data_IF_964740730474
#
_entry.id   IF_964740730474
#
_cell.length_a   1.000
_cell.length_b   1.000
_cell.length_c   1.000
_cell.angle_alpha   90.00
_cell.angle_beta   90.00
_cell.angle_gamma   90.00
#
_symmetry.space_group_name_H-M   'P 1'
#
loop_
_entity.id
_entity.type
_entity.pdbx_description
1 polymer ?
#
# COMPACT_ATOMS: atom_id res chain seq x y z
N UNK A 1 9.77 3.21 -6.66
CA UNK A 1 9.28 2.29 -6.12
C UNK A 1 10.12 1.23 -6.47
N UNK A 2 11.21 0.46 -5.92
CA UNK A 2 12.59 0.01 -6.96
C UNK A 2 11.95 -1.65 -7.42
N UNK A 3 11.91 -1.61 -8.35
CA UNK A 3 11.45 -3.16 -8.97
C UNK A 3 11.86 -4.40 -8.08
N UNK A 4 12.63 -4.32 -7.36
CA UNK A 4 13.15 -5.36 -6.43
C UNK A 4 12.34 -5.77 -5.46
N UNK A 5 11.42 -4.52 -4.82
CA UNK A 5 10.45 -4.70 -3.81
C UNK A 5 9.41 -5.40 -4.47
N UNK A 6 8.80 -5.14 -5.92
CA UNK A 6 7.60 -5.48 -6.31
C UNK A 6 7.81 -7.29 -6.63
N UNK A 7 9.49 -7.45 -7.02
CA UNK A 7 9.74 -8.88 -7.32
C UNK A 7 9.75 -9.57 -5.76
N UNK A 8 10.19 -9.21 -4.80
CA UNK A 8 9.78 -9.50 -3.33
C UNK A 8 8.86 -9.83 -3.06
N UNK A 9 7.60 -9.26 -3.24
CA UNK A 9 6.50 -9.50 -2.50
C UNK A 9 6.07 -10.57 -3.45
N UNK A 10 6.10 -10.51 -5.06
CA UNK A 10 5.77 -11.57 -5.69
C UNK A 10 6.03 -12.74 -5.61
N UNK A 11 7.63 -13.10 -5.02
CA UNK A 11 8.24 -14.43 -4.76
C UNK A 11 7.56 -14.48 -3.24
N UNK A 12 7.21 -13.68 -2.34
CA UNK A 12 6.78 -14.19 -1.70
C UNK A 12 5.03 -14.58 -1.44
N UNK A 13 4.62 -14.00 -2.47
CA UNK A 13 3.32 -14.53 -2.78
C UNK A 13 3.09 -15.41 -3.52
N UNK A 14 3.95 -16.27 -4.41
CA UNK A 14 3.89 -17.69 -5.01
C UNK A 14 4.68 -18.23 -3.57
N UNK A 15 5.41 -17.87 -3.05
CA UNK A 15 6.09 -19.14 -1.58
C UNK A 15 4.50 -19.46 -0.65
N UNK A 16 3.76 -18.17 -0.43
CA UNK A 16 2.54 -18.56 0.64
C UNK A 16 1.75 -19.31 -0.44
N UNK A 17 1.13 -19.18 -2.02
CA UNK A 17 0.52 -20.16 -2.66
C UNK A 17 1.08 -21.67 -2.69
N UNK A 18 2.46 -21.94 -2.98
CA UNK A 18 2.93 -23.05 -3.05
C UNK A 18 2.71 -24.06 -1.71
N UNK A 19 2.80 -23.37 -0.55
CA UNK A 19 3.50 -23.59 0.72
C UNK A 19 2.27 -24.06 1.49
N UNK A 20 1.17 -23.09 1.12
CA UNK A 20 -0.25 -23.47 2.07
C UNK A 20 -1.30 -23.18 0.73
N UNK A 21 -1.28 -24.18 0.13
CA UNK A 21 -2.39 -24.09 -1.80
C UNK A 21 -3.52 -24.28 -1.29
N UNK A 22 -4.19 -25.30 -0.04
CA UNK A 22 -5.57 -25.37 0.30
C UNK A 22 -6.22 -24.35 0.77
N UNK A 23 -5.18 -23.35 1.65
CA UNK A 23 -5.22 -21.89 2.12
C UNK A 23 -5.51 -20.78 1.05
N UNK A 24 -4.55 -20.74 0.10
CA UNK A 24 -4.71 -19.51 -1.26
C UNK A 24 -5.80 -20.38 -2.04
N UNK A 25 -6.26 -21.66 -2.11
CA UNK A 25 -7.29 -21.51 -2.52
C UNK A 25 -9.01 -21.23 -2.08
N UNK A 26 -8.91 -21.08 -1.01
CA UNK A 26 -9.54 -21.18 -0.31
C UNK A 26 -10.01 -19.64 -0.29
N UNK A 27 -8.76 -18.53 0.12
CA UNK A 27 -8.82 -16.97 -0.26
C UNK A 27 -9.18 -16.35 -1.29
N UNK A 28 -9.05 -17.27 -2.65
CA UNK A 28 -9.29 -16.93 -3.55
C UNK A 28 -10.40 -17.00 -4.30
N UNK A 29 -11.20 -18.57 -3.37
CA UNK A 29 -12.50 -18.62 -3.81
C UNK A 29 -13.18 -17.80 -2.70
N UNK A 30 -12.92 -17.05 -2.09
CA UNK A 30 -14.15 -16.23 -1.01
C UNK A 30 -13.94 -14.58 -1.62
N UNK A 31 -12.30 -14.43 -1.98
CA UNK A 31 -12.21 -12.88 -2.83
C UNK A 31 -13.02 -12.85 -4.39
N UNK A 32 -12.94 -14.11 -5.24
CA UNK A 32 -13.67 -14.39 -6.57
C UNK A 32 -15.34 -14.21 -5.79
N UNK A 33 -16.16 -15.65 -5.16
CA UNK A 33 -17.38 -15.64 -4.94
C UNK A 33 -18.18 -15.18 -3.69
N UNK A 34 -17.42 -14.91 -2.71
CA UNK A 34 -17.59 -14.07 -1.50
C UNK A 34 -17.79 -15.16 -0.41
N UNK A 35 -17.64 -16.89 -1.02
CA UNK A 35 -18.03 -17.74 -0.23
C UNK A 35 -17.06 -18.14 0.88
N UNK A 36 -17.48 -18.35 2.53
CA UNK A 36 -16.47 -18.03 3.17
C UNK A 36 -16.27 -19.96 3.37
N UNK A 37 -14.63 -19.83 3.29
CA UNK A 37 -13.95 -21.33 3.42
C UNK A 37 -14.15 -22.08 4.60
N UNK A 38 -14.52 -23.23 4.15
CA UNK A 38 -15.01 -24.47 5.23
C UNK A 38 -16.58 -24.39 5.70
N UNK A 39 -17.57 -23.37 5.09
CA UNK A 39 -19.17 -23.16 5.27
C UNK A 39 -19.63 -23.28 4.37
N UNK A 40 -19.19 -22.76 3.26
CA UNK A 40 -19.84 -23.07 2.06
C UNK A 40 -21.30 -21.90 2.21
N UNK A 41 -21.22 -20.95 3.05
CA UNK A 41 -22.12 -19.74 3.43
C UNK A 41 -21.64 -18.60 2.12
N UNK A 42 -22.03 -18.11 1.49
CA UNK A 42 -22.00 -16.93 0.59
C UNK A 42 -22.16 -15.54 1.52
N UNK A 43 -21.29 -14.72 1.42
CA UNK A 43 -21.19 -13.34 2.37
C UNK A 43 -22.57 -12.41 1.35
N UNK A 44 -23.40 -12.29 2.51
CA UNK A 44 -24.19 -11.51 1.65
C UNK A 44 -24.24 -10.38 1.27
N UNK A 45 -24.86 -9.43 -0.22
CA UNK A 45 -23.98 -8.86 -1.25
C UNK A 45 -23.66 -7.60 -0.37
N UNK A 46 -24.48 -7.00 0.95
CA UNK A 46 -24.15 -5.84 1.82
C UNK A 46 -23.06 -5.94 2.44
N UNK A 47 -22.15 -7.26 2.92
CA UNK A 47 -21.14 -7.30 3.82
C UNK A 47 -20.06 -7.17 2.92
N UNK A 48 -20.24 -7.73 1.66
CA UNK A 48 -18.84 -7.44 0.49
C UNK A 48 -18.86 -5.94 -0.09
N UNK A 49 -20.17 -5.19 -0.17
CA UNK A 49 -20.03 -4.02 -0.34
C UNK A 49 -19.70 -3.14 1.01
N UNK A 50 -19.30 -3.31 2.13
CA UNK A 50 -19.28 -2.52 3.17
C UNK A 50 -17.73 -2.93 3.46
N UNK A 51 -17.26 -4.32 2.93
CA UNK A 51 -16.02 -4.47 2.88
C UNK A 51 -15.12 -3.85 2.12
N UNK A 52 -15.44 -3.37 0.63
CA UNK A 52 -14.94 -2.92 -0.36
C UNK A 52 -14.67 -1.54 0.12
N UNK A 53 -15.50 -0.86 0.08
CA UNK A 53 -15.73 0.25 0.66
C UNK A 53 -14.62 0.90 1.83
N UNK A 54 -14.56 0.13 2.65
CA UNK A 54 -13.51 -0.02 4.12
C UNK A 54 -12.28 0.35 3.35
N UNK A 55 -12.00 -0.94 2.68
CA UNK A 55 -10.43 -1.20 1.93
C UNK A 55 -10.28 -0.19 1.13
N UNK A 56 -11.30 0.48 0.17
CA UNK A 56 -10.99 1.27 -0.94
C UNK A 56 -10.92 2.79 0.01
N UNK A 57 -11.38 3.16 1.44
CA UNK A 57 -11.67 4.36 1.99
C UNK A 57 -9.60 4.32 2.79
N UNK A 58 -9.66 3.05 3.41
CA UNK A 58 -8.09 2.75 3.40
C UNK A 58 -6.75 3.28 2.76
N UNK A 59 -7.27 2.95 1.19
CA UNK A 59 -6.42 2.89 0.58
C UNK A 59 -6.03 4.62 0.06
N UNK A 60 -7.62 5.52 0.38
CA UNK A 60 -7.19 6.63 -0.06
C UNK A 60 -6.94 7.59 0.76
N UNK A 61 -6.81 6.90 2.05
CA UNK A 61 -6.41 7.72 3.34
C UNK A 61 -4.84 7.96 3.11
N UNK A 62 -4.37 6.41 2.82
CA UNK A 62 -2.72 6.01 2.73
C UNK A 62 -2.20 7.11 2.08
N UNK A 63 -2.89 7.07 0.39
CA UNK A 63 -2.66 7.72 -0.73
C UNK A 63 -2.37 9.40 0.25
N UNK A 64 -3.77 9.95 0.51
CA UNK A 64 -3.53 11.28 0.59
C UNK A 64 -2.22 12.00 1.84
N UNK A 65 -2.27 10.45 2.75
CA UNK A 65 -1.51 11.06 3.58
C UNK A 65 0.22 11.25 2.79
N UNK A 66 0.44 9.82 1.90
CA UNK A 66 1.92 9.94 1.43
C UNK A 66 1.94 11.34 0.42
N UNK A 67 0.84 11.92 -0.15
CA UNK A 67 0.50 13.05 -0.90
C UNK A 67 0.76 14.18 0.08
N UNK A 68 0.60 14.09 1.21
CA UNK A 68 0.72 15.52 2.39
C UNK A 68 1.86 15.15 2.70
N UNK A 69 2.77 14.26 3.29
CA UNK A 69 3.86 14.24 3.60
C UNK A 69 5.23 14.25 2.09
N UNK A 70 4.71 14.03 1.44
CA UNK A 70 5.93 14.56 -0.10
C UNK A 70 5.82 16.08 -0.47
N UNK A 71 4.48 17.16 -0.24
CA UNK A 71 4.21 18.18 -0.13
C UNK A 71 4.98 18.75 1.09
N UNK A 72 5.19 18.60 1.61
CA UNK A 72 5.95 18.60 3.36
C UNK A 72 7.15 18.73 2.72
N UNK A 73 8.15 17.52 2.93
CA UNK A 73 9.42 17.12 2.14
C UNK A 73 9.79 18.58 1.04
N UNK A 74 9.29 18.58 0.21
CA UNK A 74 9.00 19.49 -1.27
C UNK A 74 9.37 20.92 -0.70
N UNK A 75 8.25 21.40 0.30
CA UNK A 75 8.65 22.75 0.87
C UNK A 75 9.62 22.93 1.72
N UNK A 76 10.14 21.77 2.64
CA UNK A 76 11.34 21.67 3.70
C UNK A 76 12.10 22.13 2.38
N UNK A 77 12.48 21.19 1.22
CA UNK A 77 13.99 21.44 0.45
C UNK A 77 14.10 22.32 -0.04
N UNK A 78 13.16 22.99 -0.84
CA UNK A 78 13.33 24.17 -1.34
C UNK A 78 13.52 25.38 -0.17
N UNK A 79 13.44 25.37 1.20
CA UNK A 79 13.67 26.49 1.84
C UNK A 79 15.17 26.31 2.29
N UNK A 80 15.75 24.78 2.50
CA UNK A 80 17.06 24.34 2.53
C UNK A 80 17.65 24.71 1.41
N UNK A 81 17.42 24.84 -0.15
CA UNK A 81 18.12 25.21 -1.09
C UNK A 81 18.20 26.60 -1.30
N UNK A 82 17.17 27.52 -0.81
CA UNK A 82 17.21 29.18 -0.36
C UNK A 82 18.13 29.01 0.16
N UNK A 83 18.32 28.84 1.59
CA UNK A 83 19.39 28.67 2.85
C UNK A 83 20.92 28.32 2.13
N UNK A 84 21.40 28.61 1.11
CA UNK A 84 22.65 28.26 0.53
C UNK A 84 23.37 29.04 1.41
N UNK A 85 24.78 28.69 2.25
CA UNK A 85 25.32 29.60 3.01
C UNK A 85 26.28 30.19 2.24
N UNK A 86 25.75 31.81 2.72
CA UNK A 86 26.20 32.69 1.62
C UNK A 86 27.55 32.44 2.17
N UNK A 87 28.67 32.08 1.35
CA UNK A 87 29.97 31.73 1.63
C UNK A 87 30.56 33.71 2.02
N UNK A 88 30.64 33.91 3.59
CA UNK A 88 31.23 34.98 3.73
C UNK A 88 32.77 34.81 3.40
N UNK A 89 32.96 35.76 1.96
CA UNK A 89 34.59 35.36 1.83
C UNK A 89 34.90 36.87 2.66
N UNK A 90 34.89 37.00 3.78
CA UNK A 90 35.47 38.12 5.04
C UNK A 90 37.14 38.00 5.12
N UNK A 91 37.48 38.78 4.13
CA UNK A 91 39.13 39.49 4.43
C UNK A 91 40.02 38.57 3.30
N UNK A 92 40.39 39.56 2.05
CA UNK A 92 41.73 39.64 1.68
C UNK A 92 42.30 40.13 2.72
#
# INVERSE_FOLDING_TARGET
MNKRILLLIAAAIALIVLTQGPVADALLTFIVTGIVPGTGVALPFWAIVTMSTMLSLIAVVILVDDIALDRQKSKASSKQATKMPRRRYSHI
#
